data_IF_061613674817
#
_entry.id   IF_061613674817
#
_cell.length_a   1.000
_cell.length_b   1.000
_cell.length_c   1.000
_cell.angle_alpha   90.00
_cell.angle_beta   90.00
_cell.angle_gamma   90.00
#
_symmetry.space_group_name_H-M   'P 1'
#
loop_
_entity.id
_entity.type
_entity.pdbx_description
1 polymer ?
#
# COMPACT_ATOMS: atom_id res chain seq x y z
N UNK A 1 -0.89 1.41 33.47
CA UNK A 1 -0.92 -0.13 33.81
C UNK A 1 -1.11 -0.08 31.83
N UNK A 2 -0.31 -0.94 31.46
CA UNK A 2 -0.61 -1.34 29.86
C UNK A 2 -2.08 -2.53 30.17
N UNK A 3 -2.83 -2.83 29.45
CA UNK A 3 -3.78 -4.06 29.33
C UNK A 3 -2.80 -4.98 28.43
N UNK A 4 -2.53 -6.02 29.58
CA UNK A 4 -2.02 -7.41 29.24
C UNK A 4 -2.65 -7.73 28.31
N UNK A 5 -1.96 -7.81 26.93
CA UNK A 5 -3.00 -8.43 25.99
C UNK A 5 -3.45 -10.01 26.23
N UNK A 6 -4.81 -10.18 25.86
CA UNK A 6 -5.24 -11.38 26.53
C UNK A 6 -4.57 -12.71 26.09
N UNK A 7 -3.97 -13.21 26.80
CA UNK A 7 -3.41 -14.61 26.20
C UNK A 7 -4.41 -15.31 25.48
N UNK A 8 -4.04 -15.63 24.41
CA UNK A 8 -4.76 -16.58 23.52
C UNK A 8 -5.43 -18.11 23.93
N UNK A 9 -6.67 -17.90 23.93
CA UNK A 9 -7.51 -19.03 24.93
C UNK A 9 -7.09 -20.56 23.54
N UNK A 10 -6.97 -22.13 24.33
CA UNK A 10 -6.73 -22.93 23.93
C UNK A 10 -8.25 -23.50 23.48
N UNK A 11 -9.15 -22.98 23.84
CA UNK A 11 -10.49 -23.08 23.19
C UNK A 11 -10.77 -23.37 21.74
N UNK A 12 -11.52 -24.54 21.12
CA UNK A 12 -11.20 -24.52 19.61
C UNK A 12 -12.34 -23.34 19.30
N UNK A 13 -12.95 -23.08 20.22
CA UNK A 13 -13.98 -21.95 19.86
C UNK A 13 -13.72 -20.92 20.30
N UNK A 14 -13.92 -19.53 19.69
CA UNK A 14 -13.57 -18.48 21.18
C UNK A 14 -15.13 -17.34 20.02
N UNK A 15 -15.35 -16.57 21.23
CA UNK A 15 -16.42 -16.45 20.83
C UNK A 15 -16.62 -14.46 20.42
N UNK A 16 -16.85 -13.81 20.04
CA UNK A 16 -16.42 -12.38 19.59
C UNK A 16 -17.51 -11.38 19.57
N UNK A 17 -16.95 -9.81 19.69
CA UNK A 17 -18.44 -9.03 19.50
C UNK A 17 -17.45 -7.81 18.64
N UNK A 18 -18.84 -7.44 17.89
CA UNK A 18 -18.13 -6.20 17.30
C UNK A 18 -17.29 -4.94 18.20
N UNK A 19 -16.62 -4.13 18.57
CA UNK A 19 -16.35 -3.26 18.92
C UNK A 19 -17.38 -1.86 19.54
N UNK A 20 -18.29 -1.44 18.33
CA UNK A 20 -19.49 -0.87 18.15
C UNK A 20 -20.54 -1.79 17.88
N UNK A 21 -21.51 -2.20 18.74
CA UNK A 21 -22.87 -2.86 18.13
C UNK A 21 -23.48 -2.27 17.30
N UNK A 22 -23.94 -2.99 16.60
CA UNK A 22 -25.20 -2.20 15.13
C UNK A 22 -26.14 -3.76 14.95
N UNK A 23 -25.00 -4.83 14.35
CA UNK A 23 -26.04 -6.22 13.85
C UNK A 23 -26.69 -7.32 14.78
N UNK A 24 -25.94 -7.21 16.40
CA UNK A 24 -26.51 -8.60 17.19
C UNK A 24 -25.95 -10.05 16.49
N UNK A 25 -25.36 -9.82 15.83
CA UNK A 25 -24.59 -11.08 15.44
C UNK A 25 -23.83 -11.89 15.77
N UNK A 26 -23.66 -13.29 15.94
CA UNK A 26 -23.57 -14.05 16.90
C UNK A 26 -21.70 -14.26 16.08
N UNK A 27 -20.46 -13.99 16.39
CA UNK A 27 -19.11 -14.22 15.58
C UNK A 27 -18.80 -15.45 16.72
N UNK A 28 -18.05 -16.29 15.68
CA UNK A 28 -17.59 -17.52 16.32
C UNK A 28 -16.32 -18.14 15.78
N UNK A 29 -15.04 -17.85 16.63
CA UNK A 29 -13.78 -18.44 15.66
C UNK A 29 -13.97 -19.43 15.98
N UNK A 30 -13.39 -20.62 15.37
CA UNK A 30 -13.42 -21.95 15.86
C UNK A 30 -11.73 -21.98 15.08
N UNK A 31 -10.92 -23.16 15.34
CA UNK A 31 -9.61 -24.06 15.09
C UNK A 31 -9.02 -23.33 17.08
N UNK A 32 -8.04 -23.89 16.41
CA UNK A 32 -6.93 -23.69 17.67
C UNK A 32 -5.63 -22.99 17.81
N UNK A 33 -4.88 -22.72 16.24
CA UNK A 33 -3.84 -22.26 15.83
C UNK A 33 -4.06 -21.52 14.57
N UNK A 34 -3.17 -20.09 14.28
CA UNK A 34 -4.07 -19.23 13.40
C UNK A 34 -3.64 -19.40 11.44
N UNK A 35 -3.07 -20.56 11.85
CA UNK A 35 -3.01 -21.55 10.35
C UNK A 35 -4.09 -22.65 10.06
N UNK A 36 -5.00 -22.65 11.12
CA UNK A 36 -6.16 -22.93 10.91
C UNK A 36 -8.08 -22.76 11.51
N UNK A 37 -8.02 -21.36 11.59
CA UNK A 37 -8.79 -20.60 12.12
C UNK A 37 -9.63 -21.04 11.09
N UNK A 38 -10.82 -20.71 11.07
CA UNK A 38 -12.16 -20.60 10.39
C UNK A 38 -13.15 -19.81 10.90
N UNK A 39 -14.16 -19.06 10.51
CA UNK A 39 -15.25 -17.72 10.80
C UNK A 39 -16.78 -18.33 10.83
N UNK A 40 -17.37 -18.55 12.04
CA UNK A 40 -19.24 -18.67 12.06
C UNK A 40 -19.58 -17.13 12.08
N UNK A 41 -20.41 -16.57 11.26
CA UNK A 41 -20.98 -15.60 12.06
C UNK A 41 -22.86 -15.58 11.49
N UNK A 42 -23.62 -15.91 12.74
CA UNK A 42 -24.97 -16.18 12.57
C UNK A 42 -25.88 -14.80 13.01
N UNK A 43 -26.87 -14.31 11.74
CA UNK A 43 -27.00 -12.98 12.05
C UNK A 43 -28.76 -13.77 13.06
N UNK A 44 -28.92 -12.09 13.08
CA UNK A 44 -30.79 -12.57 14.14
C UNK A 44 -31.65 -13.60 13.81
N UNK A 45 -31.70 -13.82 12.05
CA UNK A 45 -32.47 -14.62 11.55
C UNK A 45 -32.29 -15.64 11.43
N UNK A 46 -31.18 -16.00 12.04
CA UNK A 46 -30.46 -17.61 11.81
C UNK A 46 -29.62 -17.76 10.81
N UNK A 47 -29.43 -17.18 9.73
CA UNK A 47 -28.77 -16.96 8.46
C UNK A 47 -27.13 -17.28 8.98
N UNK A 48 -26.83 -18.29 8.51
CA UNK A 48 -24.93 -18.62 9.29
C UNK A 48 -24.46 -17.93 7.42
N UNK A 49 -23.11 -17.61 7.92
CA UNK A 49 -22.24 -17.04 7.34
C UNK A 49 -20.71 -17.86 7.47
N UNK A 50 -20.04 -18.74 6.67
CA UNK A 50 -18.96 -19.26 6.80
C UNK A 50 -17.65 -18.70 6.38
N UNK A 51 -17.04 -18.63 6.46
CA UNK A 51 -15.49 -17.99 6.22
C UNK A 51 -14.25 -18.62 6.47
N UNK A 52 -13.76 -19.24 5.47
CA UNK A 52 -12.24 -19.69 5.35
C UNK A 52 -12.33 -21.01 5.21
N UNK A 53 -13.35 -22.22 4.96
CA UNK A 53 -13.17 -23.45 5.24
C UNK A 53 -14.58 -23.93 4.01
N UNK A 54 -14.14 -24.93 3.49
CA UNK A 54 -15.35 -25.56 2.56
C UNK A 54 -15.89 -26.80 3.57
N UNK A 55 -17.30 -26.66 4.30
CA UNK A 55 -17.46 -26.85 5.52
C UNK A 55 -17.89 -29.01 5.58
N UNK A 56 -18.10 -29.16 4.06
CA UNK A 56 -18.31 -30.68 3.66
C UNK A 56 -17.40 -31.24 3.49
N UNK A 57 -15.50 -30.74 3.71
CA UNK A 57 -14.52 -31.65 3.83
C UNK A 57 -14.00 -30.70 4.93
N UNK A 58 -14.10 -31.19 5.86
CA UNK A 58 -13.59 -31.18 7.75
C UNK A 58 -12.57 -32.02 7.45
N UNK A 59 -10.94 -31.38 7.25
CA UNK A 59 -10.02 -31.78 7.18
C UNK A 59 -9.29 -31.91 6.08
N UNK A 60 -9.43 -31.02 4.95
CA UNK A 60 -9.18 -30.99 3.50
C UNK A 60 -8.34 -29.36 3.64
N UNK A 61 -7.26 -29.56 3.17
CA UNK A 61 -6.48 -27.71 3.37
C UNK A 61 -7.63 -27.27 2.88
N UNK A 62 -7.55 -25.63 3.83
CA UNK A 62 -8.39 -25.10 3.41
C UNK A 62 -7.73 -23.74 1.80
N UNK A 63 -7.77 -24.44 1.06
CA UNK A 63 -7.82 -23.99 -0.77
C UNK A 63 -7.70 -22.63 -0.81
N UNK A 64 -7.65 -22.03 -1.92
CA UNK A 64 -8.23 -20.66 -2.16
C UNK A 64 -9.18 -19.55 -1.31
N UNK A 65 -9.58 -20.13 -0.51
CA UNK A 65 -10.66 -19.67 0.88
C UNK A 65 -9.97 -18.68 1.78
N UNK A 66 -8.61 -18.81 2.25
CA UNK A 66 -7.54 -17.87 2.89
C UNK A 66 -6.92 -17.22 1.99
N UNK A 67 -6.35 -16.35 2.48
CA UNK A 67 -4.84 -15.76 2.32
C UNK A 67 -3.95 -15.97 3.67
N UNK A 68 -3.00 -16.72 2.84
CA UNK A 68 -1.71 -16.83 4.12
C UNK A 68 -0.63 -16.13 3.97
N UNK A 69 -0.05 -16.20 5.01
CA UNK A 69 1.25 -15.58 5.14
C UNK A 69 2.48 -16.78 3.95
N UNK A 70 3.12 -16.72 3.77
CA UNK A 70 3.83 -17.74 2.94
C UNK A 70 5.28 -18.36 3.95
N UNK A 71 5.90 -17.32 4.67
CA UNK A 71 6.57 -17.59 5.51
C UNK A 71 6.30 -19.08 7.08
N UNK A 72 5.19 -18.63 7.57
CA UNK A 72 4.06 -19.30 8.63
C UNK A 72 3.25 -20.23 8.52
N UNK A 73 2.26 -20.00 7.23
CA UNK A 73 0.73 -20.36 6.99
C UNK A 73 -0.25 -19.91 7.66
N UNK A 74 0.21 -18.60 8.41
CA UNK A 74 -0.64 -17.80 9.44
C UNK A 74 -1.88 -17.39 8.39
N UNK A 75 -2.70 -17.66 8.40
CA UNK A 75 -3.98 -17.08 7.89
C UNK A 75 -4.58 -15.39 8.05
N UNK A 76 -4.25 -14.58 7.34
CA UNK A 76 -4.49 -13.32 7.39
C UNK A 76 -5.98 -12.63 6.82
N UNK A 77 -6.78 -13.57 6.13
CA UNK A 77 -7.94 -13.21 5.36
C UNK A 77 -8.58 -14.36 4.73
N UNK A 78 -10.07 -14.75 5.62
CA UNK A 78 -10.90 -15.52 5.61
C UNK A 78 -11.93 -14.91 4.36
N UNK A 79 -12.11 -15.66 3.36
CA UNK A 79 -13.34 -15.62 2.16
C UNK A 79 -14.65 -16.49 2.99
N UNK A 80 -15.48 -15.81 2.40
CA UNK A 80 -16.91 -16.39 2.39
C UNK A 80 -16.88 -17.37 1.77
N UNK A 81 -17.56 -18.49 2.11
CA UNK A 81 -17.73 -19.68 1.44
C UNK A 81 -19.31 -20.81 1.35
N UNK A 82 -19.68 -19.99 2.71
CA UNK A 82 -21.17 -20.65 2.21
C UNK A 82 -21.94 -19.84 2.98
N UNK A 83 -23.42 -19.27 2.67
CA UNK A 83 -24.61 -18.82 3.49
C UNK A 83 -25.34 -20.07 3.47
N UNK A 84 -25.83 -20.13 4.92
CA UNK A 84 -26.75 -20.80 4.94
C UNK A 84 -27.81 -20.78 5.79
N UNK A 85 -28.96 -20.71 5.16
CA UNK A 85 -30.74 -20.15 5.93
C UNK A 85 -30.92 -21.19 7.19
N UNK A 86 -31.73 -20.44 7.57
CA UNK A 86 -32.53 -21.48 9.17
C UNK A 86 -33.23 -23.33 8.39
N UNK A 87 -33.49 -23.16 7.05
CA UNK A 87 -33.80 -24.38 6.58
C UNK A 87 -32.92 -25.03 6.07
N UNK A 88 -31.62 -24.94 5.79
CA UNK A 88 -31.16 -25.73 5.25
C UNK A 88 -30.44 -25.59 4.04
N UNK A 89 -31.15 -24.03 3.44
CA UNK A 89 -30.46 -23.48 1.97
C UNK A 89 -29.62 -22.88 1.73
N UNK A 90 -28.54 -23.26 0.80
CA UNK A 90 -26.97 -22.67 0.96
C UNK A 90 -26.91 -22.05 -0.17
N UNK A 91 -25.63 -21.25 -0.49
CA UNK A 91 -25.10 -20.63 -1.14
C UNK A 91 -23.84 -20.91 -1.08
N UNK A 92 -23.15 -21.43 -1.73
CA UNK A 92 -21.61 -21.61 -2.18
C UNK A 92 -20.67 -20.83 -2.97
N UNK A 93 -19.88 -20.21 -2.62
CA UNK A 93 -18.73 -19.78 -3.24
C UNK A 93 -17.14 -20.42 -3.35
N UNK A 94 -16.45 -20.58 -4.09
CA UNK A 94 -15.79 -21.30 -4.46
C UNK A 94 -14.65 -20.66 -5.65
N UNK A 95 -13.58 -20.21 -5.27
CA UNK A 95 -12.39 -19.47 -5.26
C UNK A 95 -11.18 -19.91 -5.91
N UNK A 96 -10.03 -19.19 -7.10
CA UNK A 96 -8.83 -19.30 -7.38
C UNK A 96 -8.37 -18.97 -6.75
N UNK A 97 -6.95 -19.33 -6.64
CA UNK A 97 -5.58 -18.64 -6.03
C UNK A 97 -4.62 -18.32 -7.09
N UNK A 98 -4.05 -16.90 -7.26
CA UNK A 98 -3.10 -16.72 -8.21
C UNK A 98 -2.01 -16.13 -7.74
N UNK A 99 -1.14 -16.45 -7.98
CA UNK A 99 0.67 -16.05 -7.51
C UNK A 99 0.85 -15.34 -9.05
N UNK A 100 1.35 -14.18 -8.63
CA UNK A 100 2.25 -13.30 -9.37
C UNK A 100 3.11 -13.41 -9.96
N UNK A 101 4.05 -13.29 -10.53
CA UNK A 101 4.93 -13.78 -10.88
C UNK A 101 5.77 -12.55 -11.61
N UNK A 102 5.41 -11.30 -11.88
CA UNK A 102 5.89 -10.14 -12.66
C UNK A 102 7.02 -9.57 -11.67
N UNK A 103 7.89 -8.76 -12.36
CA UNK A 103 9.60 -8.49 -11.28
C UNK A 103 8.81 -7.19 -10.43
N UNK A 104 7.84 -6.82 -10.28
CA UNK A 104 7.58 -5.61 -8.99
C UNK A 104 6.21 -6.84 -8.47
N UNK A 105 6.34 -6.69 -7.15
CA UNK A 105 5.51 -7.67 -6.67
C UNK A 105 5.19 -9.04 -6.66
N UNK A 106 6.68 -9.81 -6.61
CA UNK A 106 6.61 -11.05 -7.06
C UNK A 106 6.82 -11.86 -5.82
N UNK A 107 5.95 -12.44 -6.19
CA UNK A 107 5.57 -13.65 -5.10
C UNK A 107 4.12 -13.77 -4.33
N UNK A 108 3.78 -12.35 -4.76
CA UNK A 108 2.45 -12.06 -4.05
C UNK A 108 1.32 -12.75 -4.37
N UNK A 109 0.31 -12.98 -3.52
CA UNK A 109 -0.86 -13.73 -4.18
C UNK A 109 -2.16 -13.16 -4.18
N UNK A 110 -3.34 -13.25 -4.58
CA UNK A 110 -4.62 -13.35 -4.28
C UNK A 110 -5.51 -14.51 -4.89
N UNK A 111 -6.57 -14.37 -3.91
CA UNK A 111 -7.78 -15.19 -4.31
C UNK A 111 -8.72 -14.26 -5.05
N UNK A 112 -9.46 -15.29 -6.34
CA UNK A 112 -10.31 -14.46 -6.79
C UNK A 112 -11.43 -15.63 -6.99
N UNK A 113 -13.07 -15.18 -7.04
CA UNK A 113 -14.39 -15.56 -7.06
C UNK A 113 -14.41 -16.69 -7.96
N UNK A 114 -14.76 -17.77 -8.21
CA UNK A 114 -14.60 -18.74 -10.02
C UNK A 114 -15.94 -18.75 -10.12
N UNK A 115 -16.61 -18.92 -9.06
CA UNK A 115 -17.86 -19.51 -9.02
C UNK A 115 -18.77 -19.36 -7.87
N UNK A 116 -20.09 -19.40 -8.32
CA UNK A 116 -21.51 -19.39 -6.80
C UNK A 116 -22.50 -20.66 -7.36
N UNK A 117 -22.78 -21.43 -6.05
CA UNK A 117 -23.81 -22.35 -6.14
C UNK A 117 -24.79 -21.63 -5.64
N UNK A 118 -26.13 -21.64 -5.51
CA UNK A 118 -27.21 -21.53 -5.62
C UNK A 118 -28.30 -22.00 -5.50
N UNK A 119 -29.25 -22.12 -4.70
CA UNK A 119 -30.50 -23.38 -4.53
C UNK A 119 -29.88 -24.49 -4.26
N UNK A 120 -29.03 -24.59 -3.20
CA UNK A 120 -28.24 -25.63 -2.89
C UNK A 120 -29.28 -26.19 -1.79
N UNK A 121 -28.99 -27.29 -0.90
CA UNK A 121 -29.49 -28.03 -0.09
C UNK A 121 -28.62 -29.42 0.47
N UNK A 122 -28.30 -29.52 2.17
CA UNK A 122 -27.77 -30.62 2.47
C UNK A 122 -26.04 -30.44 1.94
N UNK A 123 -26.04 -31.72 0.86
CA UNK A 123 -25.23 -32.00 -0.23
C UNK A 123 -25.11 -31.79 -1.64
N UNK A 124 -26.49 -31.17 -1.82
CA UNK A 124 -26.43 -30.65 -3.44
C UNK A 124 -26.35 -29.39 -3.62
N UNK A 125 -25.67 -28.94 -4.86
CA UNK A 125 -25.17 -27.72 -5.17
C UNK A 125 -26.50 -26.50 -5.45
N UNK A 126 -27.07 -27.72 -5.88
CA UNK A 126 -28.42 -26.88 -6.31
C UNK A 126 -28.46 -26.91 -7.92
N UNK A 127 -29.20 -26.48 -8.72
CA UNK A 127 -29.44 -26.45 -10.26
C UNK A 127 -28.39 -25.02 -10.64
N UNK A 128 -28.50 -24.03 -9.98
CA UNK A 128 -28.05 -22.38 -10.31
C UNK A 128 -26.43 -22.52 -10.14
N UNK A 129 -25.86 -21.98 -11.23
CA UNK A 129 -24.31 -21.61 -11.26
C UNK A 129 -24.18 -20.07 -11.91
N UNK A 130 -23.24 -19.63 -10.96
CA UNK A 130 -22.87 -18.24 -11.63
C UNK A 130 -20.83 -18.77 -12.03
N UNK A 131 -20.37 -18.00 -12.96
CA UNK A 131 -19.12 -18.51 -13.01
C UNK A 131 -18.41 -17.48 -13.48
N UNK A 132 -17.18 -17.16 -13.20
CA UNK A 132 -16.28 -15.60 -12.89
C UNK A 132 -15.45 -16.39 -14.11
N UNK A 133 -14.85 -15.79 -15.18
CA UNK A 133 -13.81 -15.22 -16.00
C UNK A 133 -13.28 -14.00 -16.45
N UNK A 134 -11.79 -14.25 -15.92
CA UNK A 134 -10.34 -13.38 -15.97
C UNK A 134 -9.80 -12.91 -17.19
N UNK A 135 -9.75 -11.73 -17.16
CA UNK A 135 -8.45 -11.24 -17.85
C UNK A 135 -7.53 -10.21 -17.18
N UNK A 136 -6.18 -10.30 -17.70
CA UNK A 136 -5.19 -9.80 -16.87
C UNK A 136 -5.69 -8.31 -17.19
N UNK A 137 -5.02 -7.53 -15.59
CA UNK A 137 -4.88 -5.87 -15.07
C UNK A 137 -3.52 -5.40 -15.70
N UNK A 138 -3.08 -4.41 -16.50
CA UNK A 138 -1.90 -4.25 -17.07
C UNK A 138 -1.19 -3.38 -15.73
N UNK A 139 -2.28 -2.45 -14.86
CA UNK A 139 -2.02 -1.69 -14.03
C UNK A 139 -1.96 -2.08 -12.86
N UNK A 140 -1.55 -3.15 -12.39
CA UNK A 140 -2.19 -4.24 -11.47
C UNK A 140 -1.82 -3.11 -9.82
N UNK A 141 -2.47 -3.53 -8.83
CA UNK A 141 -2.53 -3.14 -7.66
C UNK A 141 -1.57 -4.08 -6.57
N UNK A 142 -0.47 -3.29 -5.74
CA UNK A 142 -0.07 -4.58 -4.49
C UNK A 142 -0.20 -3.47 -3.36
N UNK A 143 -0.61 -4.55 -2.44
CA UNK A 143 -1.08 -4.24 -1.02
C UNK A 143 -0.21 -4.68 -0.27
N UNK A 144 1.14 -4.59 0.84
CA UNK A 144 1.41 -5.30 2.00
C UNK A 144 0.72 -5.21 3.11
N UNK A 145 -0.48 -5.06 3.28
CA UNK A 145 -1.42 -4.79 4.90
C UNK A 145 -0.98 -5.77 5.69
N UNK A 146 -1.35 -7.06 5.11
CA UNK A 146 -1.52 -7.99 5.88
C UNK A 146 0.24 -8.76 6.39
N UNK A 147 0.98 -7.87 6.32
CA UNK A 147 2.54 -8.20 6.66
C UNK A 147 2.85 -9.29 5.41
N UNK A 148 2.46 -9.45 3.86
CA UNK A 148 2.95 -9.83 2.98
C UNK A 148 2.27 -9.44 1.73
N UNK A 149 2.90 -9.48 0.22
CA UNK A 149 2.24 -9.00 -1.07
C UNK A 149 1.03 -9.88 -1.44
N UNK A 150 0.18 -9.15 -1.38
CA UNK A 150 -1.49 -9.25 -2.18
C UNK A 150 -0.97 -8.26 -3.72
N UNK A 151 -1.59 -9.44 -4.39
CA UNK A 151 -1.28 -8.58 -6.08
C UNK A 151 -2.67 -8.65 -6.82
N UNK A 152 -3.34 -7.49 -7.24
CA UNK A 152 -4.53 -7.83 -7.65
C UNK A 152 -3.95 -7.09 -8.99
N UNK A 153 -3.68 -8.62 -10.12
CA UNK A 153 -3.66 -8.74 -11.75
C UNK A 153 -4.41 -9.03 -12.32
N UNK A 154 -5.90 -9.29 -11.94
CA UNK A 154 -6.85 -9.71 -12.86
C UNK A 154 -8.15 -8.63 -12.88
N UNK A 155 -8.97 -8.82 -14.14
CA UNK A 155 -10.31 -7.75 -14.34
C UNK A 155 -11.10 -9.19 -14.92
N UNK A 156 -12.40 -8.65 -13.71
CA UNK A 156 -13.50 -9.56 -14.72
C UNK A 156 -13.79 -9.46 -15.95
N UNK A 157 -13.74 -10.73 -16.71
CA UNK A 157 -13.74 -10.31 -18.49
C UNK A 157 -15.37 -10.91 -18.79
N UNK A 158 -15.62 -12.03 -17.71
CA UNK A 158 -17.59 -12.80 -18.27
C UNK A 158 -18.16 -13.10 -16.74
N UNK A 159 -19.50 -12.78 -16.86
CA UNK A 159 -20.19 -13.28 -15.54
C UNK A 159 -21.00 -14.51 -16.20
N UNK A 160 -20.76 -16.16 -16.13
CA UNK A 160 -21.79 -16.75 -17.28
C UNK A 160 -22.69 -16.91 -15.68
N UNK A 161 -24.03 -16.65 -15.98
CA UNK A 161 -25.23 -17.68 -15.59
C UNK A 161 -25.62 -19.14 -15.98
N UNK A 162 -25.91 -20.09 -15.17
CA UNK A 162 -26.61 -21.17 -15.68
C UNK A 162 -27.52 -22.20 -15.03
N UNK A 163 -28.62 -22.58 -15.21
CA UNK A 163 -29.32 -23.48 -14.60
C UNK A 163 -29.30 -24.82 -15.42
N UNK A 164 -29.29 -25.64 -14.14
CA UNK A 164 -28.89 -26.64 -14.31
C UNK A 164 -28.27 -27.23 -16.01
N UNK A 165 -26.81 -26.67 -15.77
CA UNK A 165 -25.75 -26.55 -16.75
C UNK A 165 -26.04 -25.43 -18.46
N UNK A 166 -27.36 -25.44 -18.08
CA UNK A 166 -27.41 -24.46 -19.34
C UNK A 166 -27.04 -23.13 -19.33
N UNK A 167 -26.31 -22.48 -20.10
CA UNK A 167 -25.92 -21.31 -19.86
C UNK A 167 -27.76 -20.54 -20.57
N UNK A 168 -28.00 -19.26 -19.47
CA UNK A 168 -28.68 -18.36 -19.05
C UNK A 168 -28.29 -16.75 -20.11
N UNK A 169 -27.23 -16.42 -19.36
CA UNK A 169 -27.16 -15.34 -19.69
C UNK A 169 -25.25 -15.14 -19.12
N UNK A 170 -25.08 -14.22 -20.46
CA UNK A 170 -23.56 -13.56 -20.00
C UNK A 170 -23.40 -12.05 -20.04
N UNK A 171 -22.66 -11.91 -19.45
CA UNK A 171 -22.44 -10.37 -18.69
C UNK A 171 -20.91 -10.53 -19.26
N UNK A 172 -20.60 -9.68 -20.27
CA UNK A 172 -19.36 -9.11 -21.02
C UNK A 172 -18.99 -7.91 -20.70
N UNK A 173 -17.67 -7.77 -20.12
CA UNK A 173 -16.96 -6.57 -19.53
C UNK A 173 -15.79 -6.41 -20.16
N UNK A 174 -15.48 -5.15 -20.85
CA UNK A 174 -14.97 -4.45 -21.72
C UNK A 174 -14.10 -3.00 -20.69
N UNK A 175 -12.85 -3.15 -20.71
CA UNK A 175 -12.27 -2.06 -20.56
C UNK A 175 -11.25 -1.37 -21.49
N UNK A 176 -10.68 -0.14 -21.23
CA UNK A 176 -10.20 0.45 -21.67
C UNK A 176 -9.02 1.18 -20.75
N UNK A 177 -7.85 2.15 -21.48
CA UNK A 177 -6.79 2.69 -20.68
C UNK A 177 -7.82 3.69 -20.56
N UNK A 178 -7.68 4.36 -19.26
CA UNK A 178 -8.40 5.67 -18.80
C UNK A 178 -6.98 6.36 -18.23
N UNK A 179 -7.34 7.76 -18.18
CA UNK A 179 -6.35 8.56 -17.71
C UNK A 179 -4.94 8.16 -16.51
N UNK A 180 -3.92 8.45 -16.83
CA UNK A 180 -2.91 8.08 -15.72
C UNK A 180 -2.48 6.28 -16.22
N UNK A 181 -2.98 6.12 -16.81
CA UNK A 181 -2.75 4.38 -17.88
C UNK A 181 -3.67 3.38 -16.58
N UNK A 182 -4.65 4.08 -16.40
CA UNK A 182 -5.70 3.31 -15.48
C UNK A 182 -6.71 2.44 -15.90
N UNK A 183 -7.03 1.27 -15.99
CA UNK A 183 -7.89 0.63 -16.69
C UNK A 183 -9.39 1.20 -16.02
N UNK A 184 -9.84 1.51 -16.95
CA UNK A 184 -11.43 1.63 -16.96
C UNK A 184 -12.22 1.18 -17.19
N UNK A 185 -13.69 0.45 -16.72
CA UNK A 185 -14.67 -0.41 -17.25
C UNK A 185 -15.22 0.24 -18.55
N UNK A 186 -14.75 0.25 -19.80
CA UNK A 186 -15.53 0.90 -20.84
C UNK A 186 -17.35 0.53 -20.91
N UNK A 187 -17.66 -0.74 -21.43
CA UNK A 187 -19.28 -1.35 -20.98
C UNK A 187 -19.14 -2.38 -20.23
N UNK A 188 -20.69 -2.79 -20.64
CA UNK A 188 -20.99 -3.97 -19.81
C UNK A 188 -22.20 -4.71 -21.11
N UNK A 189 -21.94 -5.80 -21.53
CA UNK A 189 -22.51 -6.28 -22.20
C UNK A 189 -23.50 -7.56 -21.69
N UNK A 190 -25.06 -7.74 -21.99
CA UNK A 190 -26.27 -8.48 -21.25
C UNK A 190 -26.16 -9.44 -22.75
N UNK A 191 -25.69 -10.98 -22.81
CA UNK A 191 -25.23 -11.92 -23.62
C UNK A 191 -26.76 -12.56 -23.25
N UNK A 192 -27.65 -13.32 -24.35
CA UNK A 192 -28.23 -14.04 -24.24
C UNK A 192 -28.14 -14.96 -25.36
N UNK A 193 -27.34 -14.29 -26.56
CA UNK A 193 -26.98 -15.63 -27.56
C UNK A 193 -25.46 -15.43 -27.56
N UNK A 194 -25.14 -16.60 -27.47
CA UNK A 194 -23.24 -16.80 -26.82
C UNK A 194 -22.74 -16.41 -28.47
N UNK A 195 -23.12 -16.19 -29.73
CA UNK A 195 -22.49 -15.97 -30.59
C UNK A 195 -22.80 -14.39 -31.17
N UNK A 196 -23.37 -14.06 -30.56
CA UNK A 196 -22.96 -12.48 -30.41
C UNK A 196 -21.35 -11.89 -29.28
N UNK A 197 -20.69 -12.83 -28.94
CA UNK A 197 -20.04 -12.17 -28.00
C UNK A 197 -18.78 -12.00 -27.96
N UNK A 198 -18.03 -12.26 -29.35
CA UNK A 198 -17.31 -11.42 -29.78
C UNK A 198 -17.43 -10.24 -30.94
N UNK A 199 -18.92 -9.83 -31.22
CA UNK A 199 -19.43 -8.75 -31.52
C UNK A 199 -19.49 -8.00 -30.44
N UNK A 200 -19.76 -8.05 -29.31
CA UNK A 200 -20.28 -7.05 -28.32
C UNK A 200 -18.82 -6.86 -27.55
N UNK A 201 -18.06 -7.34 -27.39
CA UNK A 201 -16.80 -7.17 -26.96
C UNK A 201 -15.37 -6.98 -27.87
N UNK A 202 -14.57 -7.67 -28.73
CA UNK A 202 -13.54 -7.62 -29.66
C UNK A 202 -14.34 -6.36 -30.79
N UNK A 203 -15.18 -6.86 -31.01
CA UNK A 203 -15.67 -6.25 -32.65
C UNK A 203 -16.63 -5.43 -32.52
N UNK A 204 -17.35 -4.12 -31.02
CA UNK A 204 -17.90 -3.54 -31.13
C UNK A 204 -17.55 -2.48 -31.46
N UNK A 205 -18.45 -1.66 -32.24
CA UNK A 205 -17.92 -0.17 -32.77
C UNK A 205 -18.37 0.82 -31.88
N UNK A 206 -17.81 1.37 -31.00
CA UNK A 206 -17.86 2.55 -30.03
C UNK A 206 -18.32 4.23 -30.23
N UNK A 207 -18.25 4.15 -31.67
CA UNK A 207 -18.27 5.25 -32.22
C UNK A 207 -19.84 5.31 -32.86
N UNK A 208 -20.11 4.39 -33.22
CA UNK A 208 -21.96 4.17 -33.89
C UNK A 208 -22.63 2.80 -33.15
N UNK A 209 -22.77 3.06 -31.46
CA UNK A 209 -23.39 2.13 -30.56
C UNK A 209 -24.96 1.63 -31.08
N UNK A 210 -25.03 0.30 -31.56
CA UNK A 210 -25.96 -0.66 -31.77
C UNK A 210 -26.37 -1.67 -30.84
N UNK A 211 -27.54 -1.52 -30.85
CA UNK A 211 -27.81 -3.14 -29.73
C UNK A 211 -28.41 -4.30 -30.73
N UNK A 212 -28.21 -5.81 -30.24
CA UNK A 212 -28.39 -6.59 -31.11
C UNK A 212 -29.56 -7.31 -30.78
N UNK A 213 -30.48 -8.35 -31.62
CA UNK A 213 -31.31 -9.15 -30.88
C UNK A 213 -30.32 -10.29 -29.85
N UNK A 214 -30.41 -10.33 -28.44
CA UNK A 214 -30.05 -11.31 -28.39
C UNK A 214 -28.60 -10.91 -27.41
N UNK A 215 -28.22 -9.60 -27.31
CA UNK A 215 -27.24 -9.18 -26.55
C UNK A 215 -28.07 -7.14 -26.57
N UNK A 216 -27.50 -6.45 -25.11
CA UNK A 216 -27.48 -5.41 -25.06
C UNK A 216 -26.26 -4.70 -24.43
N UNK A 217 -25.88 -3.87 -25.17
CA UNK A 217 -24.36 -3.50 -24.65
C UNK A 217 -24.48 -1.81 -23.41
N UNK A 218 -24.53 -1.84 -22.72
CA UNK A 218 -24.43 -0.81 -21.68
C UNK A 218 -22.99 -0.13 -21.83
N UNK A 219 -22.92 1.32 -22.35
CA UNK A 219 -21.18 1.64 -22.36
C UNK A 219 -21.21 3.29 -21.24
N UNK A 220 -20.03 2.94 -20.54
CA UNK A 220 -20.06 4.12 -19.50
C UNK A 220 -18.94 5.24 -19.99
N UNK A 221 -19.55 6.89 -19.86
CA UNK A 221 -18.83 8.01 -19.99
C UNK A 221 -18.02 8.22 -18.72
N UNK A 222 -16.93 8.34 -18.92
CA UNK A 222 -15.84 9.05 -17.87
C UNK A 222 -15.65 10.74 -18.33
N UNK A 223 -15.20 11.18 -16.78
CA UNK A 223 -15.02 12.54 -17.13
C UNK A 223 -13.29 12.33 -17.46
N UNK A 224 -12.85 12.53 -18.45
CA UNK A 224 -11.10 12.30 -19.09
C UNK A 224 -10.30 13.74 -18.49
N UNK A 225 -9.94 13.92 -17.95
CA UNK A 225 -8.92 14.87 -17.85
C UNK A 225 -7.60 14.90 -18.88
N UNK A 226 -7.79 15.85 -19.97
CA UNK A 226 -7.16 16.10 -20.90
C UNK A 226 -5.35 15.71 -20.46
N UNK A 227 -4.87 14.74 -20.45
CA UNK A 227 -3.62 14.34 -19.37
C UNK A 227 -2.61 15.54 -19.81
N UNK A 228 -1.92 15.81 -18.82
CA UNK A 228 -0.18 16.29 -18.80
C UNK A 228 0.03 14.20 -18.80
N UNK A 229 0.85 14.39 -20.36
CA UNK A 229 1.69 13.17 -20.80
C UNK A 229 3.12 13.67 -19.86
N UNK A 230 3.16 12.05 -19.14
CA UNK A 230 4.73 12.01 -18.37
C UNK A 230 5.57 11.29 -19.81
N UNK A 231 6.00 12.15 -20.78
CA UNK A 231 6.64 11.28 -21.22
C UNK A 231 7.97 10.30 -21.22
N UNK A 232 7.93 8.95 -21.16
CA UNK A 232 9.42 8.31 -20.63
C UNK A 232 10.73 8.81 -20.73
N UNK A 233 11.06 9.88 -21.71
CA UNK A 233 11.92 11.06 -21.81
C UNK A 233 12.57 11.10 -20.24
N UNK A 234 13.48 10.71 -19.85
CA UNK A 234 13.97 10.98 -18.89
C UNK A 234 14.32 12.42 -18.75
N UNK A 235 13.80 13.43 -19.03
CA UNK A 235 14.52 14.99 -18.82
C UNK A 235 14.99 14.72 -17.53
N UNK A 236 16.17 14.74 -17.56
CA UNK A 236 17.40 14.56 -16.29
C UNK A 236 17.16 16.53 -15.98
N UNK A 237 16.04 16.84 -15.58
CA UNK A 237 15.61 17.96 -15.48
C UNK A 237 17.00 18.44 -13.89
N UNK A 238 17.43 17.24 -13.38
CA UNK A 238 18.49 17.76 -12.35
C UNK A 238 19.79 16.53 -12.39
N UNK A 239 20.74 17.23 -13.09
CA UNK A 239 22.09 16.79 -12.48
C UNK A 239 22.86 16.95 -11.28
N UNK A 240 22.73 15.51 -10.66
CA UNK A 240 23.11 15.48 -9.03
C UNK A 240 24.96 14.89 -9.39
N UNK A 241 25.22 16.82 -10.21
CA UNK A 241 26.66 16.39 -9.81
C UNK A 241 27.25 16.26 -9.02
N UNK A 242 27.90 15.56 -8.08
CA UNK A 242 28.86 15.16 -7.09
C UNK A 242 29.93 15.74 -7.32
N UNK A 243 30.09 17.27 -7.49
CA UNK A 243 31.27 17.70 -7.30
C UNK A 243 31.96 17.82 -5.65
N UNK A 244 32.80 17.74 -5.72
CA UNK A 244 33.49 17.95 -4.34
C UNK A 244 34.12 19.32 -4.24
N UNK A 245 33.04 19.74 -3.53
CA UNK A 245 32.71 21.42 -2.76
C UNK A 245 33.84 21.09 -1.36
N UNK A 246 35.21 21.40 -1.86
CA UNK A 246 35.90 21.07 -0.54
C UNK A 246 34.95 22.01 1.33
N UNK A 247 34.95 21.33 1.86
CA UNK A 247 34.11 21.62 3.26
C UNK A 247 34.56 23.24 3.80
N UNK A 248 35.61 24.26 2.96
CA UNK A 248 36.07 25.63 3.44
C UNK A 248 34.60 26.85 2.93
N UNK A 249 34.37 27.02 1.74
CA UNK A 249 33.66 27.65 1.00
C UNK A 249 32.58 28.04 1.63
N UNK A 250 31.83 26.87 2.28
CA UNK A 250 30.55 26.93 2.57
C UNK A 250 29.80 27.70 3.89
N UNK A 251 30.96 27.39 4.44
CA UNK A 251 31.04 28.14 5.98
C UNK A 251 30.77 29.85 5.91
N UNK A 252 31.50 30.38 4.59
CA UNK A 252 31.73 31.64 4.12
C UNK A 252 30.76 32.11 3.38
N UNK A 253 30.80 31.23 2.63
CA UNK A 253 29.38 32.14 1.63
C UNK A 253 27.73 31.42 1.79
N UNK A 254 27.76 31.76 2.98
CA UNK A 254 26.26 31.32 3.57
C UNK A 254 25.08 31.93 2.88
N UNK A 255 24.58 31.27 1.58
CA UNK A 255 23.20 31.75 1.23
C UNK A 255 23.81 31.61 -0.55
N UNK A 256 24.77 32.36 -0.79
CA UNK A 256 24.79 32.24 -2.58
C UNK A 256 24.86 30.40 -3.53
N UNK A 257 25.67 29.63 -2.50
CA UNK A 257 25.73 28.42 -3.08
C UNK A 257 24.35 27.76 -3.29
N UNK A 258 23.54 28.62 -2.49
CA UNK A 258 21.80 27.74 -2.36
C UNK A 258 21.00 28.16 -3.33
N UNK A 259 20.75 29.40 -3.87
CA UNK A 259 20.39 30.45 -4.61
C UNK A 259 20.80 30.30 -5.90
N UNK A 260 21.73 29.59 -6.49
CA UNK A 260 22.69 29.41 -7.81
C UNK A 260 21.05 28.68 -8.57
N UNK A 261 20.90 29.16 -9.22
CA UNK A 261 19.37 28.70 -10.32
C UNK A 261 19.98 28.05 -11.11
N UNK A 262 21.68 27.58 -11.44
CA UNK A 262 21.73 26.85 -12.37
C UNK A 262 21.71 25.25 -11.63
N UNK A 263 21.35 25.01 -10.51
CA UNK A 263 21.53 23.83 -9.49
C UNK A 263 20.30 23.65 -8.94
N UNK A 264 19.29 22.97 -9.56
CA UNK A 264 18.36 22.43 -9.37
C UNK A 264 18.05 21.38 -8.05
N UNK A 265 17.47 21.61 -7.21
CA UNK A 265 17.41 20.02 -6.61
C UNK A 265 16.47 19.74 -5.48
N UNK A 266 15.30 18.94 -5.45
CA UNK A 266 14.15 18.93 -4.45
C UNK A 266 14.65 18.20 -3.43
N UNK A 267 14.03 18.91 -2.19
CA UNK A 267 14.01 18.74 -0.90
C UNK A 267 15.20 18.92 0.29
N UNK A 268 16.12 20.48 -0.47
CA UNK A 268 16.97 21.09 0.24
C UNK A 268 16.63 21.52 1.33
N UNK A 269 17.32 21.13 2.68
CA UNK A 269 17.46 21.33 4.19
C UNK A 269 18.38 22.09 4.44
N UNK A 270 18.42 22.92 5.40
CA UNK A 270 19.07 23.76 6.14
C UNK A 270 19.51 22.92 8.01
N UNK A 271 20.22 22.21 7.92
CA UNK A 271 20.77 21.43 9.01
C UNK A 271 22.21 22.25 9.93
N UNK A 272 21.71 22.44 11.19
CA UNK A 272 22.74 22.50 12.15
C UNK A 272 22.90 21.92 13.50
N UNK A 273 23.68 21.20 13.32
CA UNK A 273 23.76 20.02 14.65
C UNK A 273 24.62 20.46 15.52
N UNK A 274 24.72 20.40 17.29
CA UNK A 274 25.11 20.77 18.36
C UNK A 274 25.67 19.59 19.28
N UNK A 275 26.78 18.74 19.13
CA UNK A 275 27.02 17.55 19.75
C UNK A 275 27.88 17.82 21.11
N UNK A 276 28.05 17.44 21.88
CA UNK A 276 28.76 17.88 23.47
C UNK A 276 28.82 16.26 24.27
N UNK A 277 29.87 15.65 24.35
CA UNK A 277 30.05 14.37 24.80
C UNK A 277 31.30 14.38 25.51
N UNK A 278 31.58 13.18 26.92
CA UNK A 278 32.85 13.64 27.83
C UNK A 278 32.02 12.36 28.45
N UNK A 279 33.00 11.39 28.39
CA UNK A 279 33.27 9.76 29.58
C UNK A 279 34.16 9.94 30.41
N UNK A 280 33.70 9.15 31.47
CA UNK A 280 34.97 9.24 32.74
C UNK A 280 35.05 7.57 33.04
N UNK A 281 36.21 6.97 33.43
CA UNK A 281 36.67 5.70 33.10
C UNK A 281 37.47 5.78 34.66
N UNK A 282 37.33 4.46 35.33
CA UNK A 282 38.20 4.23 36.66
C UNK A 282 38.76 2.73 35.99
N UNK A 283 40.50 2.22 36.17
CA UNK A 283 40.62 1.56 35.78
C UNK A 283 41.59 0.85 37.25
N UNK A 284 40.85 -0.96 36.74
CA UNK A 284 41.29 -1.58 38.45
C UNK A 284 42.72 -2.25 38.13
N UNK A 285 43.51 -2.07 37.73
CA UNK A 285 44.96 -2.33 37.07
C UNK A 285 45.94 -1.55 38.06
N UNK A 286 47.61 -2.42 37.97
CA UNK A 286 48.50 -1.75 38.34
C UNK A 286 49.13 -0.37 37.22
N UNK A 287 48.75 -0.94 36.02
CA UNK A 287 49.16 0.37 34.92
C UNK A 287 48.38 1.34 35.09
N UNK A 288 48.55 2.58 35.25
CA UNK A 288 47.67 3.92 35.56
C UNK A 288 47.83 3.90 33.82
N UNK A 289 48.22 3.80 32.99
CA UNK A 289 48.14 4.05 31.88
C UNK A 289 47.38 2.87 30.74
N UNK A 290 47.03 1.86 31.19
CA UNK A 290 46.54 0.68 30.53
C UNK A 290 44.62 0.42 30.70
N UNK A 291 43.56 0.78 29.48
CA UNK A 291 42.36 0.77 29.95
C UNK A 291 42.02 -0.89 30.00
N UNK A 292 43.00 -1.48 29.85
CA UNK A 292 42.68 -3.30 30.55
C UNK A 292 42.50 -3.40 32.10
N UNK A 293 41.09 -3.84 32.28
CA UNK A 293 40.14 -3.75 33.08
C UNK A 293 39.71 -2.69 34.04
N UNK A 294 39.34 -1.44 33.15
CA UNK A 294 38.68 -0.30 33.33
C UNK A 294 36.57 -0.41 33.42
N UNK A 295 36.37 0.67 33.96
CA UNK A 295 34.72 0.90 33.94
C UNK A 295 34.52 1.91 33.69
N UNK A 296 33.70 2.27 33.08
CA UNK A 296 33.20 4.11 32.35
C UNK A 296 32.20 4.09 32.05
N UNK A 297 31.73 5.42 32.28
CA UNK A 297 30.57 6.30 31.58
C UNK A 297 30.89 7.06 30.63
N UNK A 298 29.86 7.46 29.92
CA UNK A 298 29.86 7.63 29.07
C UNK A 298 28.47 8.78 28.44
N UNK A 299 28.57 10.05 28.42
CA UNK A 299 27.27 10.93 28.22
C UNK A 299 27.70 11.43 26.62
N UNK A 300 26.79 11.39 25.74
CA UNK A 300 26.99 12.22 24.95
C UNK A 300 25.55 12.71 24.68
N UNK A 301 25.28 14.34 24.58
CA UNK A 301 24.21 15.22 24.16
C UNK A 301 24.72 15.75 22.46
N UNK A 302 23.01 15.45 21.96
CA UNK A 302 23.21 15.96 20.41
C UNK A 302 21.99 16.46 20.22
N UNK A 303 21.99 18.34 20.09
CA UNK A 303 20.68 18.73 19.20
C UNK A 303 20.78 19.12 17.80
N UNK A 304 19.71 18.79 17.08
CA UNK A 304 20.05 19.26 15.69
C UNK A 304 18.55 20.06 15.55
N UNK A 305 18.84 21.35 14.41
CA UNK A 305 17.74 21.69 14.05
C UNK A 305 17.79 21.73 12.43
N UNK A 306 16.93 21.10 11.66
CA UNK A 306 16.76 20.79 10.53
C UNK A 306 15.50 22.03 9.68
N UNK A 307 15.93 22.77 9.04
CA UNK A 307 14.78 23.46 8.15
C UNK A 307 15.00 23.26 6.94
N UNK A 308 13.37 23.28 6.35
CA UNK A 308 13.24 22.83 5.38
C UNK A 308 13.26 24.03 3.96
N UNK A 309 13.79 24.46 2.93
CA UNK A 309 14.21 25.23 2.12
C UNK A 309 13.44 25.06 0.64
N UNK A 310 12.81 24.76 0.14
CA UNK A 310 12.35 24.27 -0.97
C UNK A 310 11.33 23.68 -0.85
N UNK A 311 9.61 23.45 -1.46
CA UNK A 311 8.98 22.36 -1.42
C UNK A 311 8.30 22.68 -2.55
N UNK A 312 7.51 21.45 -2.93
CA UNK A 312 6.47 21.63 -3.84
C UNK A 312 5.20 21.22 -3.41
N UNK A 313 4.24 22.27 -3.95
CA UNK A 313 2.65 22.28 -3.53
C UNK A 313 1.92 22.92 -5.25
N UNK A 314 0.53 23.02 -5.00
CA UNK A 314 -0.27 23.52 -6.13
C UNK A 314 -0.67 24.53 -5.28
N UNK A 315 0.05 25.91 -5.21
CA UNK A 315 -0.37 27.14 -3.84
C UNK A 315 -1.83 27.66 -4.98
N UNK A 316 -1.86 27.77 -5.99
CA UNK A 316 -2.44 28.61 -6.72
C UNK A 316 -3.83 28.49 -6.94
N UNK A 317 -3.99 26.76 -6.84
CA UNK A 317 -5.05 25.69 -7.36
C UNK A 317 -5.46 25.52 -8.59
N UNK A 318 -4.22 25.66 -10.11
CA UNK A 318 -4.66 25.38 -11.03
C UNK A 318 -4.65 23.72 -11.77
N UNK A 319 -3.89 23.44 -10.33
CA UNK A 319 -3.61 21.85 -10.60
C UNK A 319 -2.37 21.50 -10.99
N UNK A 320 -1.60 22.26 -11.46
CA UNK A 320 -0.32 22.52 -11.36
C UNK A 320 0.98 22.42 -10.02
N UNK A 321 2.14 21.49 -10.12
CA UNK A 321 2.87 22.01 -8.85
C UNK A 321 3.49 23.13 -8.97
N UNK A 322 3.51 23.71 -7.86
CA UNK A 322 4.29 25.25 -7.88
C UNK A 322 5.60 24.90 -6.74
N UNK A 323 6.66 25.65 -7.14
CA UNK A 323 7.87 25.39 -6.22
C UNK A 323 7.96 26.96 -5.69
N UNK A 324 7.75 26.38 -4.17
CA UNK A 324 7.88 27.07 -2.61
C UNK A 324 9.03 26.82 -2.30
N UNK A 325 9.47 28.43 -1.98
CA UNK A 325 11.26 28.12 -1.55
C UNK A 325 11.25 29.74 -0.48
N UNK A 326 11.51 29.22 0.76
CA UNK A 326 12.40 30.16 2.10
C UNK A 326 13.67 30.45 1.59
N UNK A 327 13.57 31.92 1.73
CA UNK A 327 14.89 32.87 1.45
C UNK A 327 15.31 33.90 2.52
N UNK A 328 16.37 34.39 2.58
CA UNK A 328 16.48 35.68 3.68
C UNK A 328 16.72 36.99 2.92
N UNK A 329 15.62 37.78 2.96
CA UNK A 329 16.01 39.28 2.40
C UNK A 329 15.76 40.04 3.60
N UNK A 330 16.85 40.92 3.68
CA UNK A 330 17.61 41.50 4.90
C UNK A 330 17.39 41.28 6.40
N UNK A 331 17.52 40.04 6.52
CA UNK A 331 17.30 38.78 7.36
C UNK A 331 16.48 38.73 8.22
N UNK A 332 15.59 38.91 7.68
CA UNK A 332 13.65 38.35 7.58
C UNK A 332 13.70 36.96 6.35
N UNK A 333 12.87 35.95 6.70
CA UNK A 333 12.37 35.07 6.15
C UNK A 333 11.38 35.13 5.10
N UNK A 334 12.02 35.03 3.98
CA UNK A 334 10.25 35.39 2.78
C UNK A 334 10.48 34.14 2.16
N UNK A 335 8.72 33.68 1.98
CA UNK A 335 8.99 32.92 1.23
C UNK A 335 8.13 33.07 -0.10
N UNK A 336 8.70 33.08 -1.00
CA UNK A 336 8.41 33.06 -2.28
C UNK A 336 7.82 32.33 -3.01
N UNK A 337 6.67 31.97 -4.04
CA UNK A 337 6.41 30.91 -5.13
C UNK A 337 6.35 31.13 -6.16
N UNK A 338 6.91 30.38 -7.25
CA UNK A 338 7.32 29.81 -8.72
C UNK A 338 5.97 29.18 -9.14
N UNK A 339 5.56 29.74 -10.06
CA UNK A 339 4.46 28.77 -10.55
C UNK A 339 4.91 27.82 -11.47
N UNK A 340 3.65 26.83 -11.61
CA UNK A 340 3.79 25.67 -12.69
C UNK A 340 3.11 26.20 -13.88
N UNK A 341 4.21 26.10 -15.14
CA UNK A 341 3.24 26.09 -16.12
C UNK A 341 3.23 25.02 -17.22
N UNK A 342 2.75 24.94 -18.11
CA UNK A 342 2.78 24.28 -19.56
C UNK A 342 3.48 25.19 -20.72
N UNK A 343 4.31 24.63 -21.48
CA UNK A 343 4.60 25.50 -22.47
C UNK A 343 4.05 24.77 -23.49
N UNK A 344 4.03 25.64 -25.02
CA UNK A 344 3.66 25.43 -26.03
C UNK A 344 3.36 24.23 -26.08
N UNK A 345 4.40 23.42 -25.99
CA UNK A 345 4.32 21.95 -25.91
C UNK A 345 3.28 20.79 -24.95
N UNK A 346 3.19 21.68 -23.90
CA UNK A 346 2.48 20.57 -23.38
C UNK A 346 3.53 20.00 -22.31
N UNK A 347 4.83 20.50 -22.11
CA UNK A 347 5.96 20.50 -21.40
C UNK A 347 5.88 20.91 -19.94
N UNK A 348 5.70 20.31 -18.62
CA UNK A 348 5.79 21.52 -17.24
C UNK A 348 7.15 21.94 -17.14
N UNK A 349 7.10 23.43 -16.82
CA UNK A 349 8.06 24.43 -16.37
C UNK A 349 7.60 24.88 -15.47
N UNK A 350 8.90 25.35 -14.70
CA UNK A 350 8.48 26.21 -13.32
C UNK A 350 9.41 27.46 -13.74
N UNK A 351 8.36 28.88 -13.69
CA UNK A 351 9.06 30.34 -13.36
C UNK A 351 10.03 30.11 -13.25
N UNK A 352 11.15 30.92 -14.17
CA UNK A 352 12.27 31.77 -13.44
C UNK A 352 12.41 32.69 -12.32
N UNK A 353 10.64 33.07 -12.80
CA UNK A 353 10.71 34.59 -11.72
C UNK A 353 9.63 34.25 -10.55
N UNK A 354 9.81 34.83 -9.23
CA UNK A 354 8.74 35.04 -8.72
C UNK A 354 7.33 34.93 -8.85
N UNK A 355 6.36 34.30 -8.79
CA UNK A 355 5.07 34.73 -9.05
C UNK A 355 4.38 35.40 -8.17
N UNK A 356 5.06 35.05 -7.13
CA UNK A 356 4.25 36.17 -5.79
C UNK A 356 5.00 35.28 -4.56
N UNK A 357 4.76 36.53 -3.64
CA UNK A 357 4.98 36.25 -1.81
C UNK A 357 3.77 35.42 -1.18
N UNK A 358 4.54 34.68 -0.65
CA UNK A 358 3.36 33.85 0.85
C UNK A 358 3.53 34.56 2.61
N UNK A 359 2.82 34.84 2.75
CA UNK A 359 2.51 35.25 3.94
C UNK A 359 2.56 34.34 4.90
N UNK A 360 3.68 33.48 5.10
CA UNK A 360 3.66 32.38 5.78
C UNK A 360 5.05 32.63 6.55
N UNK A 361 4.74 32.06 8.05
CA UNK A 361 6.09 31.93 9.13
C UNK A 361 7.44 31.47 8.38
N UNK A 362 7.33 30.06 7.83
CA UNK A 362 8.27 29.46 7.14
C UNK A 362 8.09 28.18 6.55
N UNK A 363 8.92 27.62 5.98
CA UNK A 363 8.14 25.87 6.11
C UNK A 363 8.83 24.73 6.49
N UNK A 364 9.32 24.00 6.72
CA UNK A 364 8.90 22.59 7.33
C UNK A 364 9.57 22.65 8.53
N UNK A 365 9.88 22.92 9.91
CA UNK A 365 10.99 22.77 10.81
C UNK A 365 11.13 21.21 11.33
N UNK A 366 12.17 20.63 11.47
CA UNK A 366 12.59 19.78 12.52
C UNK A 366 13.60 19.71 13.58
N UNK A 367 12.70 19.33 14.68
CA UNK A 367 14.24 19.52 15.83
C UNK A 367 14.52 18.28 16.52
N UNK A 368 15.36 17.65 16.33
CA UNK A 368 15.80 16.48 17.02
C UNK A 368 16.66 16.64 18.37
N UNK A 369 16.31 15.97 19.65
CA UNK A 369 17.47 16.04 20.79
C UNK A 369 17.56 14.55 20.83
N UNK A 370 18.31 14.62 20.89
CA UNK A 370 19.48 12.75 22.01
C UNK A 370 20.07 13.04 22.97
N UNK A 371 19.67 12.15 23.91
CA UNK A 371 20.66 11.89 24.60
C UNK A 371 21.24 10.62 25.02
N UNK A 372 22.60 10.10 24.53
CA UNK A 372 22.97 8.73 24.91
C UNK A 372 23.94 8.65 26.28
N UNK A 373 23.41 7.54 27.02
CA UNK A 373 23.78 7.39 28.06
C UNK A 373 24.83 5.75 27.84
N UNK A 374 26.44 5.73 27.76
CA UNK A 374 26.56 4.27 28.21
C UNK A 374 27.70 3.83 29.21
N UNK A 375 27.47 3.06 29.53
CA UNK A 375 28.32 2.20 30.56
C UNK A 375 29.43 1.12 29.39
N UNK A 376 30.81 1.07 29.49
CA UNK A 376 31.28 0.49 29.04
C UNK A 376 32.37 -0.26 30.29
N UNK A 377 32.49 -1.49 29.64
CA UNK A 377 33.67 -2.59 30.73
C UNK A 377 34.54 -3.09 29.96
N UNK A 378 35.97 -2.96 30.10
CA UNK A 378 37.02 -3.37 29.32
C UNK A 378 37.31 -4.39 30.20
N UNK A 379 37.11 -6.14 30.16
CA UNK A 379 37.83 -6.92 30.75
C UNK A 379 38.60 -7.70 29.74
N UNK A 380 39.97 -7.97 29.93
CA UNK A 380 41.12 -8.79 28.72
C UNK A 380 41.90 -9.46 29.48
N UNK A 381 42.16 -11.10 29.34
CA UNK A 381 43.25 -11.23 29.20
C UNK A 381 44.15 -11.78 27.82
N UNK A 382 45.07 -12.19 27.67
CA UNK A 382 45.67 -11.87 26.14
C UNK A 382 45.42 -12.69 24.89
N UNK A 383 43.99 -13.61 25.17
CA UNK A 383 43.79 -14.17 24.26
C UNK A 383 42.20 -15.04 24.48
N UNK A 384 41.14 -13.49 24.55
CA UNK A 384 39.77 -13.45 24.45
C UNK A 384 38.86 -12.82 23.96
N UNK A 385 37.94 -13.14 23.67
CA UNK A 385 36.69 -12.17 23.16
C UNK A 385 36.06 -11.23 23.73
N UNK A 386 35.66 -9.78 23.16
CA UNK A 386 34.97 -8.53 23.82
C UNK A 386 33.58 -9.10 23.40
N UNK A 387 32.95 -8.86 24.71
CA UNK A 387 31.43 -8.99 24.70
C UNK A 387 31.10 -7.37 24.80
N UNK A 388 30.31 -6.70 23.63
CA UNK A 388 29.55 -5.28 23.85
C UNK A 388 28.09 -5.63 24.16
N UNK A 389 26.99 -4.78 25.05
CA UNK A 389 26.35 -5.12 25.28
C UNK A 389 25.32 -3.63 25.07
N UNK A 390 24.52 -3.06 24.40
CA UNK A 390 23.81 -1.92 24.40
C UNK A 390 22.21 -1.76 24.73
N UNK A 391 22.24 -1.46 25.93
CA UNK A 391 20.90 -1.39 26.48
C UNK A 391 20.26 -0.15 25.64
#
# INVERSE_FOLDING_TARGET
MGSEYRDRGTSAETYYSYRVEGRFDKIIRHGDSPDNYYWEVIDKNGVRYIYGINYYEVGSNPGPVVLKQPETDNIAKWLLTMVIDKHGNRIQYNYIESAFNGAIGYGGTQAYISSIFYTGFDTDYGKYKVEFEYTYKPDYDISARYGFLVVSDKLCKTIKTYYDNQLIRTYAFNYETGAYEKTILKSIADVTDESLIDQVTTNYDYNNPVQYSGATVHIFDYFTEEGISFEEDVVNVMETEEQEVGFFPTILTGIEAITDQTKQSLGRYKGQSFAFGGSICIGLGVNVKSKIQSFGFNYTHTRGNNTEVVQILDVNGDGLADKVVEDKVDGEFVVYFYKGVLDENGVFEIENEPSGQLNIPGLTQTYSRSNTFGGEILAGEEDAVSLSATY
#
